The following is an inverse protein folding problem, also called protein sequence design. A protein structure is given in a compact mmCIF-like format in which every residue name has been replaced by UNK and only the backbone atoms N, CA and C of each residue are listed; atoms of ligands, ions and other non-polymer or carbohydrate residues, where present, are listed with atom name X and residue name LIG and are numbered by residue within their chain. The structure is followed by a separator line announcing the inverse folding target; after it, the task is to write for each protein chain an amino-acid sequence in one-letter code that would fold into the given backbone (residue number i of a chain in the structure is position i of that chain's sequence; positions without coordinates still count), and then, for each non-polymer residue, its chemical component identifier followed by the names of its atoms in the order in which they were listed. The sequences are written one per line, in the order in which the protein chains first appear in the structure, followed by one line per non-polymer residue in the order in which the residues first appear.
data_IF_633109827364
#
_entry.id   IF_633109827364
#
_cell.length_a   1.000
_cell.length_b   1.000
_cell.length_c   1.000
_cell.angle_alpha   90.00
_cell.angle_beta   90.00
_cell.angle_gamma   90.00
#
_symmetry.space_group_name_H-M   'P 1'
#
loop_
_entity.id
_entity.type
_entity.pdbx_description
1 polymer ?
#
# COMPACT_ATOMS: atom_id res chain seq x y z
N UNK A 1 -6.35 -3.42 2.17
CA UNK A 1 -5.11 -3.41 1.87
C UNK A 1 -5.35 -4.16 -0.25
N UNK A 2 -5.38 -3.32 -0.64
CA UNK A 2 -5.72 -3.29 -2.53
C UNK A 2 -4.71 -4.06 -2.84
N UNK A 3 -5.60 -5.16 -3.49
CA UNK A 3 -4.94 -6.25 -4.31
C UNK A 3 -5.57 -6.35 -5.79
N UNK A 4 -6.65 -5.96 -6.22
CA UNK A 4 -7.22 -6.09 -7.65
C UNK A 4 -6.52 -5.88 -8.20
N UNK A 5 -5.28 -5.33 -8.51
CA UNK A 5 -4.12 -5.14 -9.39
C UNK A 5 -3.89 -6.34 -10.70
N UNK A 6 -4.06 -6.11 -11.85
CA UNK A 6 -3.64 -7.20 -12.82
C UNK A 6 -2.33 -7.80 -12.41
N UNK A 7 -1.04 -6.75 -12.60
CA UNK A 7 0.37 -6.61 -12.33
C UNK A 7 1.01 -6.73 -13.65
N UNK A 8 0.69 -6.28 -14.81
CA UNK A 8 0.95 -6.06 -16.14
C UNK A 8 2.21 -6.09 -16.46
N UNK A 9 3.06 -5.34 -15.28
CA UNK A 9 4.37 -5.00 -15.71
C UNK A 9 5.35 -6.81 -15.28
N UNK A 10 4.62 -7.28 -14.14
CA UNK A 10 5.22 -8.64 -13.57
C UNK A 10 5.01 -9.97 -14.68
N UNK A 11 4.36 -10.07 -15.74
CA UNK A 11 4.40 -10.79 -16.51
C UNK A 11 2.71 -12.11 -16.62
N UNK A 12 2.96 -12.52 -17.73
CA UNK A 12 1.61 -13.07 -17.95
C UNK A 12 1.05 -13.86 -17.16
N UNK A 13 0.57 -14.02 -17.08
CA UNK A 13 -0.87 -14.95 -16.25
C UNK A 13 -0.17 -15.12 -14.44
N UNK A 14 0.42 -14.66 -14.12
CA UNK A 14 1.21 -14.24 -12.62
C UNK A 14 0.56 -13.32 -12.02
N UNK A 15 -0.30 -13.51 -10.81
CA UNK A 15 -0.77 -12.37 -10.23
C UNK A 15 0.37 -11.73 -9.51
N UNK A 16 1.02 -10.84 -9.34
CA UNK A 16 2.40 -10.80 -8.70
C UNK A 16 2.20 -10.47 -6.49
N UNK A 17 0.76 -10.69 -6.40
CA UNK A 17 0.78 -10.71 -4.77
C UNK A 17 0.87 -12.18 -4.34
N UNK A 18 0.44 -12.96 -5.32
CA UNK A 18 0.33 -14.33 -5.30
C UNK A 18 1.90 -15.16 -5.62
N UNK A 19 2.85 -14.56 -6.17
CA UNK A 19 3.95 -15.11 -6.40
C UNK A 19 4.31 -15.48 -4.85
N UNK A 20 5.28 -16.84 -4.99
CA UNK A 20 6.12 -17.28 -3.99
C UNK A 20 7.18 -16.88 -3.51
N UNK A 21 6.73 -16.29 -1.93
CA UNK A 21 8.22 -15.58 -1.90
C UNK A 21 8.79 -16.50 -0.12
N UNK A 22 9.96 -17.14 -0.22
CA UNK A 22 9.98 -17.49 1.09
C UNK A 22 9.05 -18.42 2.14
N UNK A 23 8.67 -19.50 1.04
CA UNK A 23 7.66 -19.95 1.87
C UNK A 23 6.66 -19.60 2.03
N UNK A 24 5.90 -18.25 1.73
CA UNK A 24 4.66 -17.88 1.61
C UNK A 24 4.51 -17.18 0.80
N UNK A 25 3.47 -16.57 0.32
CA UNK A 25 2.99 -15.49 -0.77
C UNK A 25 3.83 -13.95 -0.82
N UNK A 26 3.59 -13.49 -1.70
CA UNK A 26 3.69 -11.86 -1.51
C UNK A 26 2.26 -11.33 -0.29
N UNK A 27 1.46 -11.37 -0.98
CA UNK A 27 -0.05 -10.99 0.22
C UNK A 27 0.46 -11.53 1.44
N UNK A 28 0.55 -12.96 1.93
CA UNK A 28 0.29 -13.43 3.32
C UNK A 28 2.01 -12.58 3.76
N UNK A 29 2.91 -12.18 3.36
CA UNK A 29 3.86 -11.17 3.81
C UNK A 29 3.75 -10.13 4.28
N UNK A 30 3.08 -9.44 3.19
CA UNK A 30 2.56 -7.75 3.21
C UNK A 30 1.36 -7.75 4.65
N UNK A 31 0.40 -9.20 4.80
CA UNK A 31 -0.43 -8.95 5.96
C UNK A 31 0.15 -9.26 7.39
N UNK A 32 1.50 -10.14 7.02
CA UNK A 32 2.02 -10.53 8.24
C UNK A 32 2.34 -9.53 9.43
N UNK A 33 2.87 -8.59 9.25
CA UNK A 33 2.88 -7.56 10.48
C UNK A 33 1.80 -6.57 10.71
N UNK A 34 0.85 -6.44 10.26
CA UNK A 34 -0.74 -6.30 10.76
C UNK A 34 -1.46 -7.23 11.86
N UNK A 35 -1.32 -8.77 10.94
CA UNK A 35 -1.86 -9.82 11.61
C UNK A 35 -0.97 -10.14 13.13
N UNK A 36 0.32 -9.68 13.33
CA UNK A 36 1.18 -10.11 14.69
C UNK A 36 0.84 -8.76 15.49
N UNK A 37 0.24 -7.37 15.14
CA UNK A 37 0.11 -6.53 15.88
C UNK A 37 -1.31 -6.65 16.71
N UNK A 38 -1.45 -6.15 17.66
CA UNK A 38 -2.59 -6.50 18.56
C UNK A 38 -3.49 -5.38 18.80
N UNK A 39 -3.63 -4.36 17.58
CA UNK A 39 -3.89 -3.04 17.97
C UNK A 39 -4.61 -3.27 16.45
N UNK A 40 -4.49 -4.19 15.47
CA UNK A 40 -5.46 -4.32 14.13
C UNK A 40 -6.42 -5.40 14.90
N UNK A 41 -7.70 -4.38 14.70
CA UNK A 41 -8.75 -5.09 14.81
C UNK A 41 -9.48 -6.16 13.92
N UNK A 42 -9.42 -5.47 12.69
CA UNK A 42 -10.09 -5.87 11.59
C UNK A 42 -8.96 -5.45 10.23
N UNK A 43 -8.98 -6.77 8.93
CA UNK A 43 -8.14 -6.61 7.81
C UNK A 43 -8.89 -6.67 6.80
N UNK A 44 -9.33 -5.71 5.84
CA UNK A 44 -10.05 -6.06 5.14
C UNK A 44 -9.01 -6.35 3.19
N UNK A 45 -9.56 -7.12 2.36
CA UNK A 45 -8.60 -7.51 1.37
C UNK A 45 -9.17 -6.93 0.39
N UNK A 46 -8.92 -5.69 -0.80
CA UNK A 46 -9.93 -5.60 -2.03
C UNK A 46 -9.17 -6.57 -3.46
N UNK A 47 -10.16 -7.35 -3.36
CA UNK A 47 -9.51 -7.77 -4.76
C UNK A 47 -10.08 -8.26 -6.07
N UNK A 48 -9.72 -8.70 -7.28
CA UNK A 48 -10.11 -8.70 -8.34
C UNK A 48 -11.91 -9.82 -8.21
N UNK A 49 -12.14 -9.06 -9.38
CA UNK A 49 -13.20 -10.21 -9.32
C UNK A 49 -12.89 -11.38 -9.79
N UNK A 50 -13.29 -12.31 -8.80
CA UNK A 50 -13.44 -13.89 -9.32
C UNK A 50 -12.04 -14.55 -9.13
N UNK A 51 -11.28 -13.82 -7.81
CA UNK A 51 -9.96 -14.26 -7.38
C UNK A 51 -9.75 -16.05 -7.00
N UNK A 52 -9.83 -16.42 -7.64
CA UNK A 52 -9.51 -18.05 -7.75
C UNK A 52 -8.14 -18.44 -6.17
N UNK A 53 -7.20 -17.47 -6.53
CA UNK A 53 -6.14 -17.59 -5.72
C UNK A 53 -6.23 -16.98 -4.54
N UNK A 54 -7.27 -16.11 -3.81
CA UNK A 54 -7.09 -15.89 -2.40
C UNK A 54 -7.70 -17.03 -2.13
N UNK A 55 -8.69 -17.81 -2.56
CA UNK A 55 -9.33 -19.06 -1.60
C UNK A 55 -8.22 -19.93 -0.77
N UNK A 56 -7.16 -20.12 -1.54
CA UNK A 56 -6.17 -20.78 -1.16
C UNK A 56 -4.98 -19.76 0.24
N UNK A 57 -5.23 -18.74 0.13
CA UNK A 57 -4.78 -17.42 0.81
C UNK A 57 -5.61 -17.79 2.40
N UNK A 58 -6.81 -17.49 1.81
CA UNK A 58 -7.87 -17.33 3.20
C UNK A 58 -8.13 -18.67 3.96
N UNK A 59 -7.88 -19.41 2.91
CA UNK A 59 -7.68 -20.83 3.97
C UNK A 59 -6.40 -21.12 4.93
N UNK A 60 -4.92 -20.91 4.58
CA UNK A 60 -3.83 -20.95 5.41
C UNK A 60 -3.96 -19.80 6.36
N UNK A 61 -4.93 -18.53 6.27
CA UNK A 61 -5.04 -17.53 7.15
C UNK A 61 -6.15 -18.04 7.96
N UNK A 62 -7.01 -18.70 7.42
CA UNK A 62 -7.81 -19.23 8.73
C UNK A 62 -7.60 -20.16 9.52
N UNK A 63 -6.46 -21.29 8.97
CA UNK A 63 -5.63 -22.48 9.88
C UNK A 63 -4.70 -21.78 10.86
N UNK A 64 -4.18 -20.49 10.08
CA UNK A 64 -3.27 -19.78 11.18
C UNK A 64 -3.88 -19.08 12.56
N UNK A 65 -5.61 -18.68 12.44
CA UNK A 65 -6.23 -18.33 13.83
C UNK A 65 -6.34 -16.78 12.55
N UNK A 66 -6.04 -16.35 12.02
CA UNK A 66 -5.99 -15.15 11.16
C UNK A 66 -7.70 -14.82 11.17
N UNK A 67 -8.62 -15.38 12.04
CA UNK A 67 -9.90 -14.79 11.62
C UNK A 67 -10.66 -13.48 11.66
N UNK A 68 -9.48 -12.89 11.56
CA UNK A 68 -9.89 -11.07 11.25
C UNK A 68 -9.93 -10.77 9.87
N UNK A 69 -9.68 -11.26 9.12
CA UNK A 69 -9.50 -10.65 7.55
C UNK A 69 -10.34 -11.61 6.82
N UNK A 70 -10.90 -9.69 6.07
CA UNK A 70 -12.18 -10.58 5.23
C UNK A 70 -11.79 -10.37 4.14
N UNK A 71 -12.81 -9.68 2.47
CA UNK A 71 -12.42 -9.60 1.69
C UNK A 71 -13.30 -9.11 0.96
N UNK A 72 -13.30 -8.09 0.06
CA UNK A 72 -14.60 -7.43 -1.06
C UNK A 72 -13.71 -7.51 -2.21
N UNK A 73 -14.39 -7.31 -2.96
CA UNK A 73 -14.46 -6.94 -4.80
C UNK A 73 -13.63 -5.36 -4.74
N UNK A 74 -12.55 -5.33 -4.97
CA UNK A 74 -11.51 -3.96 -5.41
C UNK A 74 -12.46 -3.95 -6.48
N UNK A 75 -12.16 -2.41 -7.28
CA UNK A 75 -12.30 -1.80 -8.38
C UNK A 75 -11.34 -1.52 -9.41
N UNK A 76 -11.68 -0.90 -10.81
CA UNK A 76 -10.77 -0.85 -12.08
C UNK A 76 -9.57 -0.24 -11.48
N UNK A 77 -9.35 1.08 -10.32
CA UNK A 77 -8.10 1.90 -9.86
C UNK A 77 -7.84 1.60 -8.33
N UNK A 78 -6.89 1.57 -8.48
CA UNK A 78 -6.35 1.15 -6.51
C UNK A 78 -7.07 2.31 -5.84
N UNK A 79 -7.34 3.23 -6.11
CA UNK A 79 -8.29 4.30 -5.46
C UNK A 79 -9.97 3.83 -5.02
N UNK A 80 -10.17 3.03 -6.07
CA UNK A 80 -11.98 2.28 -5.98
C UNK A 80 -11.60 1.16 -5.27
N UNK A 81 -10.68 0.46 -5.32
CA UNK A 81 -10.16 -0.75 -4.78
C UNK A 81 -10.39 -0.19 -2.93
N UNK A 82 -9.64 0.69 -2.82
CA UNK A 82 -9.35 1.52 -1.18
C UNK A 82 -11.26 1.79 -0.53
N UNK A 83 -11.89 2.92 -1.55
CA UNK A 83 -13.25 3.11 -1.80
C UNK A 83 -14.15 2.03 -0.85
N UNK A 84 -13.97 0.81 -2.28
CA UNK A 84 -14.91 -0.23 -1.24
C UNK A 84 -14.62 -0.84 -0.16
N UNK A 85 -13.35 -0.95 0.26
CA UNK A 85 -12.66 -1.85 1.33
C UNK A 85 -13.40 -0.61 2.68
N UNK A 86 -12.94 0.62 2.06
CA UNK A 86 -13.49 1.47 3.33
C UNK A 86 -15.23 1.23 3.60
N UNK A 87 -15.97 1.33 2.56
CA UNK A 87 -17.58 1.05 2.39
C UNK A 87 -18.13 -0.09 3.30
N UNK A 88 -17.15 -1.41 3.14
CA UNK A 88 -17.27 -2.40 4.03
C UNK A 88 -17.18 -2.30 5.42
N UNK A 89 -16.02 -1.42 5.79
CA UNK A 89 -16.03 -1.43 7.44
C UNK A 89 -16.74 -0.01 7.94
N UNK A 90 -17.63 0.52 7.21
CA UNK A 90 -18.85 1.60 7.62
C UNK A 90 -19.75 1.11 8.55
N UNK A 91 -20.16 -0.06 8.85
CA UNK A 91 -20.86 -0.93 9.63
C UNK A 91 -20.45 -0.35 11.22
N UNK A 92 -19.10 -1.04 11.28
CA UNK A 92 -18.12 -1.06 12.64
C UNK A 92 -17.35 -0.07 12.92
N UNK A 93 -17.04 0.74 12.11
CA UNK A 93 -15.94 1.71 11.87
C UNK A 93 -16.67 3.41 12.17
N UNK A 94 -15.52 4.00 13.67
CA UNK A 94 -16.44 5.06 14.34
C UNK A 94 -15.34 6.22 12.97
N UNK A 95 -15.71 7.40 13.07
CA UNK A 95 -15.39 8.48 11.97
C UNK A 95 -14.35 8.87 12.68
N UNK A 96 -13.57 8.53 14.05
CA UNK A 96 -12.33 9.09 14.45
C UNK A 96 -11.13 7.72 14.57
N UNK A 97 -11.99 6.36 14.21
CA UNK A 97 -10.83 5.31 14.06
C UNK A 97 -9.85 5.37 13.06
N UNK A 98 -8.79 5.21 13.48
CA UNK A 98 -7.22 4.86 12.70
C UNK A 98 -7.74 3.67 11.48
N UNK A 99 -7.69 4.48 10.33
CA UNK A 99 -7.55 3.06 9.08
C UNK A 99 -6.12 3.07 9.01
N UNK A 100 -5.46 2.04 8.19
CA UNK A 100 -4.13 1.93 7.94
C UNK A 100 -4.33 0.99 5.83
N UNK A 101 -3.56 2.08 5.15
CA UNK A 101 -4.07 1.46 3.86
C UNK A 101 -2.51 0.70 3.36
N UNK A 102 -2.14 -0.26 3.04
CA UNK A 102 -1.35 -0.99 2.95
C UNK A 102 -1.24 -1.91 1.41
N UNK A 103 0.13 -1.64 0.50
CA UNK A 103 0.04 -2.03 -0.76
C UNK A 103 0.43 -3.88 -0.88
N UNK A 104 -0.58 -4.73 -1.17
CA UNK A 104 -0.67 -6.00 -1.25
C UNK A 104 0.78 -6.41 -1.72
N UNK A 105 1.74 -5.75 -2.49
CA UNK A 105 2.78 -5.77 -3.11
C UNK A 105 3.96 -5.41 -2.63
N UNK A 106 3.57 -5.05 -1.12
CA UNK A 106 4.90 -4.96 -0.19
C UNK A 106 5.17 -6.05 0.97
N UNK A 107 6.17 -7.09 0.44
CA UNK A 107 5.90 -7.92 1.45
C UNK A 107 6.75 -7.73 2.70
N UNK A 108 7.78 -6.32 2.45
CA UNK A 108 9.16 -6.11 3.02
C UNK A 108 8.82 -5.29 4.41
N UNK A 109 7.37 -4.75 5.04
CA UNK A 109 7.35 -4.10 5.52
C UNK A 109 7.83 -4.53 7.14
N UNK A 110 9.06 -3.58 7.92
CA UNK A 110 9.16 -3.73 8.92
C UNK A 110 8.27 -3.38 10.18
N UNK A 111 7.92 -4.90 10.90
CA UNK A 111 7.03 -4.39 11.97
C UNK A 111 7.59 -3.01 12.96
N UNK A 112 9.16 -2.77 13.22
CA UNK A 112 9.37 -1.73 14.09
C UNK A 112 8.85 -0.65 12.95
N UNK A 113 8.59 -0.28 11.78
CA UNK A 113 8.46 0.71 10.85
C UNK A 113 6.66 1.09 11.13
N UNK A 114 6.11 -0.22 11.41
CA UNK A 114 4.78 -0.23 11.16
C UNK A 114 4.65 0.72 12.85
N UNK A 115 4.88 -0.22 14.20
CA UNK A 115 5.40 0.79 15.72
C UNK A 115 4.94 1.97 15.30
N UNK A 116 6.61 2.33 14.90
CA UNK A 116 7.06 3.82 15.05
C UNK A 116 5.61 4.57 14.35
N UNK A 117 4.92 4.14 12.94
CA UNK A 117 3.70 5.18 12.40
C UNK A 117 2.81 4.81 13.18
N UNK A 118 2.51 3.99 13.71
CA UNK A 118 1.21 3.87 15.14
C UNK A 118 1.28 5.13 15.97
N UNK A 119 2.54 4.83 16.85
CA UNK A 119 3.17 5.93 17.88
C UNK A 119 2.79 6.91 17.46
N UNK A 120 3.80 7.59 15.90
CA UNK A 120 3.90 8.87 16.15
C UNK A 120 2.46 9.38 15.42
N UNK A 121 1.50 8.42 15.14
CA UNK A 121 0.59 9.36 14.51
C UNK A 121 -0.86 9.30 15.33
N UNK A 122 -0.48 8.40 15.83
CA UNK A 122 -2.09 7.90 17.28
C UNK A 122 -2.89 9.35 17.66
N UNK A 123 -1.88 10.56 17.81
CA UNK A 123 -2.52 11.53 18.33
C UNK A 123 -2.40 12.81 17.49
N UNK A 124 -2.00 12.25 16.43
CA UNK A 124 -1.90 13.50 15.21
C UNK A 124 -3.07 13.94 14.48
N UNK A 125 -4.05 14.99 13.93
CA UNK A 125 -4.91 15.02 14.23
C UNK A 125 -5.41 14.66 12.70
N UNK A 126 -4.18 15.11 11.51
CA UNK A 126 -4.75 14.40 10.03
C UNK A 126 -4.17 13.06 9.89
N UNK A 127 -2.88 12.86 10.13
CA UNK A 127 -2.55 11.29 10.28
C UNK A 127 -1.01 11.18 8.96
N UNK A 128 -0.38 10.75 8.54
CA UNK A 128 0.57 10.68 7.67
C UNK A 128 0.78 9.43 7.05
N UNK A 129 1.95 8.98 6.35
CA UNK A 129 2.65 7.91 5.81
C UNK A 129 3.76 7.58 6.31
N UNK A 130 4.41 6.19 5.81
CA UNK A 130 5.52 5.94 5.71
C UNK A 130 6.66 6.63 4.54
N UNK A 131 7.52 6.67 4.41
CA UNK A 131 8.17 7.65 3.50
C UNK A 131 9.87 7.29 3.36
N UNK A 132 10.39 7.39 2.59
CA UNK A 132 12.02 7.49 2.70
C UNK A 132 12.92 8.60 1.69
N UNK A 133 13.75 9.35 2.19
CA UNK A 133 14.20 10.36 1.41
C UNK A 133 14.54 9.62 -0.41
N UNK A 134 14.64 10.61 -1.30
CA UNK A 134 15.03 9.87 -2.36
C UNK A 134 16.88 10.15 -2.15
N UNK A 135 17.23 9.06 -2.47
CA UNK A 135 19.03 9.03 -2.40
C UNK A 135 19.80 9.33 -4.02
N UNK A 136 18.65 8.53 -4.76
CA UNK A 136 19.43 9.09 -6.30
C UNK A 136 18.88 10.33 -6.66
N UNK A 137 20.27 10.94 -8.04
CA UNK A 137 19.73 12.01 -8.55
C UNK A 137 18.61 11.69 -9.62
N UNK A 138 17.53 12.39 -9.62
CA UNK A 138 16.13 12.54 -9.81
C UNK A 138 16.85 13.37 -11.21
N UNK A 139 15.88 13.18 -12.95
CA UNK A 139 16.23 13.47 -14.01
C UNK A 139 14.73 13.80 -14.47
N UNK A 140 14.16 14.83 -15.28
CA UNK A 140 12.76 15.39 -15.47
C UNK A 140 13.40 15.18 -17.16
N UNK A 141 12.41 14.70 -18.23
CA UNK A 141 12.78 14.29 -19.12
C UNK A 141 10.90 15.23 -20.24
N UNK A 142 11.52 15.58 -21.25
CA UNK A 142 10.15 16.42 -21.86
C UNK A 142 9.35 14.76 -22.12
N UNK A 143 7.86 15.42 -22.15
CA UNK A 143 7.38 13.96 -22.91
C UNK A 143 7.47 14.65 -24.62
N UNK A 144 7.77 12.68 -24.89
CA UNK A 144 7.87 12.68 -26.39
C UNK A 144 7.19 11.30 -26.38
N UNK A 145 6.24 11.40 -27.63
CA UNK A 145 5.60 10.49 -27.89
C UNK A 145 6.25 9.48 -29.04
N UNK A 146 6.36 8.49 -28.30
CA UNK A 146 6.74 6.88 -29.71
C UNK A 146 8.00 6.71 -28.94
N UNK A 147 9.17 5.76 -27.86
CA UNK A 147 9.55 4.97 -28.39
C UNK A 147 11.04 5.10 -28.46
N UNK A 148 11.46 6.70 -28.60
CA UNK A 148 13.10 7.32 -28.43
C UNK A 148 13.30 7.42 -27.29
N UNK A 149 14.45 7.31 -26.72
CA UNK A 149 15.17 7.50 -25.25
C UNK A 149 14.72 9.28 -25.58
N UNK A 150 14.13 9.71 -24.48
CA UNK A 150 13.66 11.13 -23.50
C UNK A 150 14.65 12.10 -23.37
N UNK A 151 15.30 12.90 -23.98
CA UNK A 151 16.38 13.89 -23.67
C UNK A 151 16.30 14.68 -21.99
N UNK A 152 17.03 14.83 -21.16
CA UNK A 152 17.12 15.16 -19.64
C UNK A 152 16.90 16.38 -20.32
N UNK A 153 15.74 16.79 -19.13
CA UNK A 153 15.86 18.72 -19.29
C UNK A 153 16.16 19.43 -18.42
N UNK A 154 16.22 18.35 -17.00
CA UNK A 154 16.51 19.32 -15.89
C UNK A 154 17.25 17.56 -14.83
N UNK A 155 18.21 18.55 -14.14
CA UNK A 155 18.08 18.04 -13.25
C UNK A 155 16.95 18.16 -11.66
N UNK A 156 16.47 17.03 -11.11
CA UNK A 156 15.51 17.81 -9.86
C UNK A 156 16.17 17.72 -8.83
N UNK A 157 16.09 19.13 -7.97
CA UNK A 157 16.88 19.29 -6.60
C UNK A 157 16.00 18.07 -5.87
N UNK A 158 16.24 17.56 -5.28
CA UNK A 158 16.18 16.04 -4.50
C UNK A 158 16.08 16.48 -2.94
N UNK A 159 16.70 16.88 -2.27
CA UNK A 159 16.66 17.54 -0.56
C UNK A 159 15.35 17.33 0.06
N UNK A 160 14.54 17.79 -0.66
CA UNK A 160 13.08 17.73 -0.19
C UNK A 160 12.10 17.00 -0.67
N UNK A 161 12.72 15.87 -1.58
CA UNK A 161 11.81 14.89 -2.11
C UNK A 161 11.97 13.75 -1.42
N UNK A 162 11.00 12.80 -1.18
CA UNK A 162 10.73 11.54 -0.65
C UNK A 162 10.13 10.85 -1.48
N UNK A 163 10.47 9.30 -1.26
CA UNK A 163 9.66 8.15 -1.75
C UNK A 163 8.43 7.92 -0.86
N UNK A 164 7.09 8.24 -1.35
CA UNK A 164 5.82 7.68 -0.53
C UNK A 164 5.77 6.37 -0.34
N UNK A 165 5.71 5.62 0.87
CA UNK A 165 5.40 4.21 1.20
C UNK A 165 3.94 4.12 1.35
N UNK A 166 4.34 2.71 2.01
CA UNK A 166 2.84 2.31 2.90
C UNK A 166 2.98 1.57 3.97
N UNK A 167 2.29 1.44 5.19
CA UNK A 167 1.70 2.18 5.35
C UNK A 167 1.33 3.23 5.45
N UNK A 168 -0.01 3.98 5.02
CA UNK A 168 -0.86 5.22 5.10
C UNK A 168 -1.81 5.52 6.24
N UNK A 169 -1.61 6.02 7.35
CA UNK A 169 -2.52 5.76 8.24
C UNK A 169 -3.77 7.57 8.62
N UNK A 170 -4.65 7.51 8.17
CA UNK A 170 -5.45 8.46 8.56
C UNK A 170 -6.83 8.13 9.31
N UNK A 171 -7.44 9.54 9.93
CA UNK A 171 -9.09 8.93 10.45
C UNK A 171 -9.82 8.43 9.06
N UNK A 172 -10.85 7.29 9.52
CA UNK A 172 -11.79 6.54 8.72
C UNK A 172 -12.71 7.84 8.08
N UNK A 173 -12.93 8.95 8.99
CA UNK A 173 -14.56 9.46 7.81
C UNK A 173 -13.62 10.87 7.09
N UNK A 174 -12.36 11.03 7.52
CA UNK A 174 -11.75 11.85 7.06
C UNK A 174 -11.52 11.51 5.47
N UNK A 175 -10.25 10.14 5.70
CA UNK A 175 -10.29 9.36 4.66
C UNK A 175 -11.56 9.04 3.69
N UNK A 176 -12.15 8.70 4.14
CA UNK A 176 -13.62 8.17 3.27
C UNK A 176 -14.22 9.44 2.37
N UNK A 177 -14.48 10.60 3.40
CA UNK A 177 -15.25 12.01 2.55
C UNK A 177 -14.07 12.21 1.35
N UNK A 178 -12.86 12.26 1.85
CA UNK A 178 -11.61 12.96 0.54
C UNK A 178 -11.27 11.84 -0.77
N UNK A 179 -11.87 10.33 -0.43
CA UNK A 179 -11.57 9.35 -1.69
C UNK A 179 -13.10 10.12 -2.15
N UNK A 180 -14.42 9.82 -1.54
CA UNK A 180 -15.50 10.07 -1.95
C UNK A 180 -15.44 11.23 -2.79
N UNK A 181 -15.05 12.51 -2.41
CA UNK A 181 -15.22 13.81 -3.15
C UNK A 181 -14.17 14.05 -4.20
N UNK A 182 -13.34 13.13 -4.03
CA UNK A 182 -12.53 13.19 -5.51
C UNK A 182 -12.52 12.38 -6.49
N UNK A 183 -13.53 10.80 -6.12
CA UNK A 183 -14.38 10.37 -7.15
C UNK A 183 -15.22 10.86 -7.52
N UNK A 184 -16.57 11.85 -7.05
CA UNK A 184 -17.74 12.70 -7.74
C UNK A 184 -16.71 13.46 -8.62
N UNK A 185 -15.20 14.19 -8.33
CA UNK A 185 -14.90 15.22 -8.88
C UNK A 185 -14.28 14.84 -10.38
N UNK A 186 -14.30 13.61 -10.74
CA UNK A 186 -13.35 12.50 -11.55
C UNK A 186 -12.14 12.31 -11.31
N UNK A 187 -11.72 12.92 -10.01
CA UNK A 187 -10.27 12.88 -10.21
C UNK A 187 -9.68 11.41 -8.82
N UNK A 188 -8.79 10.86 -9.61
CA UNK A 188 -8.12 9.79 -8.66
C UNK A 188 -6.93 9.73 -8.11
N UNK A 189 -7.11 9.68 -7.17
CA UNK A 189 -5.46 10.02 -6.48
C UNK A 189 -4.51 9.02 -6.63
N UNK A 190 -3.40 9.25 -6.44
CA UNK A 190 -2.30 7.66 -6.31
C UNK A 190 -2.03 7.10 -5.30
N UNK A 191 -2.42 7.56 -4.19
CA UNK A 191 -2.62 7.49 -2.63
C UNK A 191 -3.66 8.00 -2.09
N UNK A 192 -3.50 7.44 -0.43
CA UNK A 192 -4.46 8.57 0.31
C UNK A 192 -3.91 9.71 0.38
N UNK A 193 -2.20 9.48 0.99
CA UNK A 193 -2.10 11.10 1.57
C UNK A 193 -2.38 12.38 0.27
N UNK A 194 -2.79 11.85 -0.71
CA UNK A 194 -2.81 12.90 -2.27
C UNK A 194 -4.53 13.18 -2.37
N UNK A 195 -5.01 12.12 -2.01
CA UNK A 195 -6.67 12.42 -1.32
C UNK A 195 -7.18 13.87 -0.69
N UNK A 196 -6.25 13.53 0.78
CA UNK A 196 -6.35 14.74 1.51
C UNK A 196 -5.40 16.16 1.46
N UNK A 197 -4.58 15.89 1.01
CA UNK A 197 -4.29 17.32 0.11
C UNK A 197 -4.80 18.24 -0.89
N UNK A 198 -5.82 17.38 -1.56
CA UNK A 198 -6.85 17.95 -2.24
C UNK A 198 -8.29 18.49 -1.37
N UNK A 199 -7.65 18.15 -0.11
CA UNK A 199 -8.51 18.91 0.49
C UNK A 199 -8.29 20.02 1.42
N UNK A 200 -6.51 20.46 1.40
CA UNK A 200 -5.89 21.21 1.84
C UNK A 200 -5.55 20.79 3.02
N UNK A 201 -5.53 19.26 3.77
CA UNK A 201 -4.96 18.68 4.44
C UNK A 201 -3.36 18.70 4.33
N UNK A 202 -2.66 18.73 5.43
CA UNK A 202 -1.46 18.03 5.64
C UNK A 202 -0.70 17.28 5.90
N UNK A 203 -0.91 15.70 5.49
CA UNK A 203 -0.29 14.65 5.76
C UNK A 203 1.14 14.85 6.13
N UNK A 204 1.64 13.79 7.59
CA UNK A 204 3.12 14.14 7.64
C UNK A 204 4.06 12.86 7.50
N UNK A 205 5.34 13.26 6.95
CA UNK A 205 5.73 12.26 7.01
C UNK A 205 6.68 11.05 8.11
N UNK A 206 6.31 10.16 8.10
CA UNK A 206 7.27 8.90 9.12
C UNK A 206 8.56 8.46 8.07
N UNK A 207 9.40 8.44 8.74
CA UNK A 207 10.84 7.80 8.24
C UNK A 207 10.46 6.46 7.92
N UNK A 208 10.57 5.50 7.50
CA UNK A 208 10.65 4.30 7.10
C UNK A 208 11.58 3.52 6.21
N UNK A 209 11.76 2.01 6.57
CA UNK A 209 12.93 1.43 5.70
C UNK A 209 12.71 1.48 4.43
N UNK A 210 13.89 2.09 3.74
CA UNK A 210 13.84 2.03 2.25
C UNK A 210 13.74 0.46 1.90
N UNK A 211 13.69 -0.73 2.27
CA UNK A 211 13.66 -1.77 2.02
C UNK A 211 12.32 -2.14 2.24
N UNK A 212 11.48 -1.21 2.43
CA UNK A 212 9.47 -1.70 2.22
C UNK A 212 9.29 -1.71 1.11
N UNK A 213 10.06 -2.36 0.01
CA UNK A 213 9.83 -2.17 -1.44
C UNK A 213 8.81 -2.68 -1.97
N UNK A 214 8.38 -1.79 -3.32
CA UNK A 214 7.34 -2.73 -3.73
C UNK A 214 7.54 -3.68 -4.77
N UNK A 215 7.20 -4.80 -4.93
CA UNK A 215 7.54 -5.65 -6.13
C UNK A 215 6.31 -5.05 -7.51
N UNK A 216 7.20 -4.85 -8.41
CA UNK A 216 7.03 -4.51 -9.24
C UNK A 216 7.51 -5.11 -11.16
N UNK A 217 8.34 -6.00 -11.19
CA UNK A 217 8.82 -6.34 -11.69
C UNK A 217 9.14 -8.04 -11.31
N UNK A 218 9.35 -8.76 -11.45
CA UNK A 218 10.10 -10.70 -11.26
C UNK A 218 10.75 -10.49 -10.48
N UNK A 219 11.74 -9.41 -11.38
CA UNK A 219 13.41 -9.34 -10.06
C UNK A 219 13.13 -8.94 -9.28
N UNK A 220 12.31 -8.44 -8.31
CA UNK A 220 11.75 -7.51 -7.11
C UNK A 220 11.47 -8.05 -5.97
N UNK A 221 11.35 -9.50 -6.71
CA UNK A 221 11.07 -11.43 -6.00
C UNK A 221 12.30 -11.42 -5.39
N UNK A 222 13.41 -10.97 -5.69
CA UNK A 222 15.18 -11.75 -5.28
C UNK A 222 15.49 -10.62 -4.48
N UNK A 223 14.93 -9.61 -4.65
CA UNK A 223 15.49 -8.49 -3.99
C UNK A 223 14.82 -8.70 -1.97
N UNK A 224 13.00 -9.13 -2.27
CA UNK A 224 12.74 -8.99 -1.38
C UNK A 224 12.67 -10.07 -0.54
N UNK A 225 13.50 -11.43 -0.80
CA UNK A 225 13.74 -12.73 -0.38
C UNK A 225 14.86 -12.39 0.30
N UNK A 226 15.97 -11.70 -0.26
CA UNK A 226 17.20 -11.84 0.68
C UNK A 226 16.78 -10.42 1.78
N UNK A 227 15.94 -9.46 1.71
CA UNK A 227 15.21 -8.67 2.43
C UNK A 227 14.57 -9.62 3.83
N UNK A 228 13.73 -10.32 3.22
CA UNK A 228 13.12 -11.06 4.17
C UNK A 228 14.22 -12.29 5.25
N UNK A 229 15.47 -12.60 4.15
CA UNK A 229 15.72 -13.99 5.08
C UNK A 229 16.97 -12.85 6.32
N UNK A 230 17.46 -11.88 5.47
CA UNK A 230 18.20 -11.12 6.56
C UNK A 230 17.80 -10.38 7.85
N UNK A 231 16.13 -10.25 7.71
CA UNK A 231 15.24 -10.10 9.45
C UNK A 231 14.99 -11.41 10.23
N UNK A 232 15.35 -12.58 9.44
CA UNK A 232 15.24 -14.12 10.09
C UNK A 232 16.24 -14.22 11.23
N UNK A 233 17.71 -13.64 10.63
CA UNK A 233 18.91 -14.31 11.21
C UNK A 233 19.26 -13.14 12.71
#
# INVERSE_FOLDING_TARGET
MPAAGSGSRFGPGVRKQYAPLEGRTVIEWALAPFLADRRCAQLVVALARDDADWKKVAARLAASGASAVTSVEGGERRSDSVRRALASLAAGASPSDWVLVHDAARPCLDPADLGRLLDRLGTHPVGGLLATRVSDTLKRTARIGGGADPPVTETVERSDLWRALTPQMFRFGPLCAALDRAHAAGRFPSDEAQALEWLGERPVLVEGDSMNLKITLAADLALAAAVLRARRS
#
